data_IF_534295103264
#
_entry.id   IF_534295103264
#
_cell.length_a   1.000
_cell.length_b   1.000
_cell.length_c   1.000
_cell.angle_alpha   90.00
_cell.angle_beta   90.00
_cell.angle_gamma   90.00
#
_symmetry.space_group_name_H-M   'P 1'
#
loop_
_entity.id
_entity.type
_entity.pdbx_description
1 polymer ?
#
# COMPACT_ATOMS: atom_id res chain seq x y z
N UNK A 1 4.80 10.84 13.26
CA UNK A 1 5.91 11.63 12.81
C UNK A 1 5.75 11.45 11.33
N UNK A 2 5.15 12.98 10.37
CA UNK A 2 4.84 12.80 9.33
C UNK A 2 6.10 12.43 8.46
N UNK A 3 6.53 11.60 8.11
CA UNK A 3 7.77 11.05 7.27
C UNK A 3 8.01 12.21 6.26
N UNK A 4 9.28 12.94 5.88
CA UNK A 4 9.31 14.04 5.11
C UNK A 4 9.34 13.54 3.55
N UNK A 5 8.87 13.84 2.74
CA UNK A 5 8.60 13.26 1.15
C UNK A 5 10.35 14.43 0.77
N UNK A 6 10.90 13.25 0.47
CA UNK A 6 12.08 13.90 -0.39
C UNK A 6 11.27 14.03 -2.10
N UNK A 7 12.10 15.39 -2.65
CA UNK A 7 12.19 15.92 -3.91
C UNK A 7 12.90 15.25 -4.94
N UNK A 8 11.88 14.70 -5.27
CA UNK A 8 12.81 13.88 -6.80
C UNK A 8 13.15 14.51 -8.03
N UNK A 9 13.95 14.43 -8.73
CA UNK A 9 14.78 15.24 -9.28
C UNK A 9 14.70 14.78 -10.93
N UNK A 10 14.49 14.76 -12.08
CA UNK A 10 14.35 14.38 -13.19
C UNK A 10 15.17 15.40 -14.07
N UNK A 11 16.40 14.76 -15.53
CA UNK A 11 16.92 15.73 -15.88
C UNK A 11 15.77 14.83 -17.17
N UNK A 12 15.47 16.04 -17.84
CA UNK A 12 14.68 16.22 -19.26
C UNK A 12 15.25 16.60 -20.18
N UNK A 13 15.16 16.15 -21.71
CA UNK A 13 15.58 16.72 -22.56
C UNK A 13 14.70 17.89 -23.16
N UNK A 14 13.32 17.44 -22.86
CA UNK A 14 12.63 18.67 -23.60
C UNK A 14 11.24 19.02 -22.34
N UNK A 15 11.68 19.96 -21.50
CA UNK A 15 10.68 20.59 -20.44
C UNK A 15 9.22 20.30 -20.90
N UNK A 16 8.63 20.90 -22.32
CA UNK A 16 7.83 21.47 -22.81
C UNK A 16 6.87 20.06 -22.95
N UNK A 17 7.19 19.22 -23.91
CA UNK A 17 6.84 18.18 -23.93
C UNK A 17 6.94 17.30 -22.57
N UNK A 18 7.90 17.09 -21.84
CA UNK A 18 7.56 16.13 -20.69
C UNK A 18 6.79 16.30 -19.76
N UNK A 19 6.06 17.63 -19.30
CA UNK A 19 5.10 18.34 -18.83
C UNK A 19 4.19 18.37 -18.98
N UNK A 20 4.19 18.12 -20.63
CA UNK A 20 2.54 17.51 -21.15
C UNK A 20 2.33 16.03 -20.62
N UNK A 21 3.23 15.77 -20.47
CA UNK A 21 2.99 14.30 -20.81
C UNK A 21 2.67 13.80 -18.96
N UNK A 22 3.62 14.58 -18.12
CA UNK A 22 3.38 14.21 -16.87
C UNK A 22 1.65 15.05 -16.22
N UNK A 23 1.68 16.01 -16.94
CA UNK A 23 0.23 16.65 -16.65
C UNK A 23 -1.12 16.09 -17.32
N UNK A 24 -1.33 15.82 -18.90
CA UNK A 24 -2.26 15.18 -19.52
C UNK A 24 -2.44 13.82 -19.75
N UNK A 25 -0.95 12.96 -19.12
CA UNK A 25 -1.57 11.69 -19.88
C UNK A 25 -1.60 11.17 -18.44
N UNK A 26 -0.89 11.62 -17.26
CA UNK A 26 -0.13 11.00 -16.29
C UNK A 26 -0.86 11.76 -15.18
N UNK A 27 -1.58 12.95 -15.30
CA UNK A 27 -2.63 13.71 -14.55
C UNK A 27 -2.21 14.33 -13.10
N UNK A 28 -0.78 14.63 -13.15
CA UNK A 28 -0.16 15.37 -12.53
C UNK A 28 -0.06 16.90 -12.14
N UNK A 29 -0.23 17.72 -11.04
CA UNK A 29 -0.58 18.65 -10.90
C UNK A 29 0.72 19.66 -10.70
N UNK A 30 0.54 20.38 -12.28
CA UNK A 30 1.89 21.33 -11.80
C UNK A 30 1.48 22.78 -11.13
N UNK A 31 2.71 22.53 -9.65
CA UNK A 31 2.41 23.73 -9.13
C UNK A 31 3.33 25.30 -9.82
N UNK A 32 4.32 25.60 -10.61
CA UNK A 32 5.10 25.89 -11.33
C UNK A 32 5.92 25.45 -12.55
N UNK A 33 6.37 26.27 -13.40
CA UNK A 33 6.79 26.27 -14.47
C UNK A 33 7.22 27.70 -14.58
N UNK A 34 8.92 27.41 -14.84
CA UNK A 34 9.91 28.87 -15.24
C UNK A 34 10.53 28.23 -16.59
N UNK A 35 10.16 28.85 -17.44
CA UNK A 35 11.25 28.93 -18.66
C UNK A 35 12.31 29.50 -19.00
N UNK A 36 12.93 30.64 -18.10
CA UNK A 36 13.99 31.03 -17.81
C UNK A 36 14.48 29.92 -17.08
N UNK A 37 14.48 29.72 -16.06
CA UNK A 37 14.68 28.68 -15.50
C UNK A 37 15.07 27.47 -15.91
N UNK A 38 14.25 26.99 -16.99
CA UNK A 38 14.19 25.98 -17.37
C UNK A 38 13.95 24.34 -16.35
N UNK A 39 13.21 24.68 -15.59
CA UNK A 39 12.29 23.91 -14.66
C UNK A 39 10.88 23.78 -14.31
N UNK A 40 10.12 22.64 -13.81
CA UNK A 40 8.98 23.18 -13.28
C UNK A 40 8.62 21.63 -12.40
N UNK A 41 8.38 22.51 -11.10
CA UNK A 41 7.47 21.46 -9.79
C UNK A 41 6.40 20.86 -10.38
N UNK A 42 6.38 19.57 -10.11
CA UNK A 42 4.88 18.97 -10.17
C UNK A 42 4.75 18.02 -8.85
N UNK A 43 3.22 17.36 -9.10
CA UNK A 43 3.32 17.23 -7.65
C UNK A 43 2.34 15.91 -8.29
N UNK A 44 2.93 14.56 -8.24
CA UNK A 44 2.16 12.96 -8.22
C UNK A 44 0.63 13.00 -7.78
N UNK A 45 -0.08 12.30 -8.42
CA UNK A 45 -1.56 11.32 -7.71
C UNK A 45 -0.46 10.82 -6.28
N UNK A 46 -1.06 10.69 -4.81
CA UNK A 46 -0.66 10.41 -3.85
C UNK A 46 0.38 11.12 -3.42
N UNK A 47 0.60 12.63 -3.84
CA UNK A 47 1.48 13.42 -3.23
C UNK A 47 3.07 13.50 -3.40
N UNK A 48 3.99 12.62 -4.12
CA UNK A 48 5.46 12.90 -4.51
C UNK A 48 5.65 13.60 -5.22
N UNK A 49 6.54 15.04 -4.84
CA UNK A 49 6.61 16.21 -4.91
C UNK A 49 8.17 15.53 -6.42
N UNK A 50 8.12 16.22 -7.29
CA UNK A 50 8.65 16.13 -8.31
C UNK A 50 9.33 17.47 -9.58
N UNK A 51 10.37 17.43 -9.60
CA UNK A 51 11.35 18.58 -10.36
C UNK A 51 11.74 18.48 -11.18
N UNK A 52 11.30 18.44 -12.58
CA UNK A 52 11.84 18.14 -13.96
C UNK A 52 12.71 19.50 -14.06
N UNK A 53 13.94 19.35 -14.66
CA UNK A 53 14.63 20.50 -15.18
C UNK A 53 15.48 19.80 -16.83
N UNK A 54 15.18 20.67 -18.11
CA UNK A 54 16.06 20.67 -18.87
C UNK A 54 17.40 21.36 -19.13
N UNK A 55 18.01 22.31 -18.33
CA UNK A 55 19.47 22.36 -17.47
C UNK A 55 19.91 20.99 -16.83
N UNK A 56 20.93 21.19 -17.51
CA UNK A 56 21.89 19.79 -16.79
C UNK A 56 23.36 20.30 -15.62
N UNK A 57 23.51 21.91 -15.70
CA UNK A 57 24.06 22.53 -14.58
C UNK A 57 23.22 23.11 -13.38
N UNK A 58 21.97 22.68 -13.27
CA UNK A 58 21.06 23.51 -12.74
C UNK A 58 21.47 23.09 -10.99
N UNK A 59 22.00 23.71 -10.02
CA UNK A 59 22.07 23.26 -8.71
C UNK A 59 20.78 23.81 -7.95
N UNK A 60 20.01 22.51 -7.84
CA UNK A 60 18.63 22.49 -7.38
C UNK A 60 18.40 22.67 -5.75
N UNK A 61 19.86 22.43 -4.91
CA UNK A 61 19.70 23.24 -3.17
C UNK A 61 19.93 24.50 -3.66
N UNK A 62 20.28 25.46 -4.55
CA UNK A 62 20.33 27.14 -4.26
C UNK A 62 18.97 27.44 -4.42
N UNK A 63 18.15 27.01 -5.50
CA UNK A 63 16.87 26.81 -5.94
C UNK A 63 15.96 27.41 -4.49
N UNK A 64 15.63 25.89 -3.64
CA UNK A 64 14.69 26.28 -2.46
C UNK A 64 15.69 27.01 -1.58
N UNK A 65 16.95 27.40 -1.77
CA UNK A 65 17.45 28.11 -0.45
C UNK A 65 16.83 29.76 -0.76
N UNK A 66 16.69 30.28 -1.85
CA UNK A 66 16.30 31.13 -2.49
C UNK A 66 14.88 31.74 -2.27
N UNK A 67 13.93 31.00 -2.09
CA UNK A 67 12.54 31.16 -1.96
C UNK A 67 12.38 31.21 -0.54
N UNK A 68 13.08 30.40 0.56
CA UNK A 68 13.30 31.11 2.11
C UNK A 68 13.94 32.46 2.25
N UNK A 69 14.51 32.49 1.36
CA UNK A 69 15.40 34.42 1.44
C UNK A 69 13.86 35.47 1.17
N UNK A 70 13.18 35.31 0.39
CA UNK A 70 12.00 35.80 -0.11
C UNK A 70 10.79 36.04 1.18
N UNK A 71 10.75 34.95 1.96
CA UNK A 71 9.85 34.91 3.23
C UNK A 71 10.12 35.79 4.23
N UNK A 72 11.35 35.88 4.52
CA UNK A 72 12.01 36.47 5.95
C UNK A 72 12.00 37.57 5.77
N UNK A 73 11.67 39.00 5.15
CA UNK A 73 11.74 40.05 5.30
C UNK A 73 10.44 40.82 6.46
N UNK A 74 10.38 41.13 6.91
CA UNK A 74 9.47 41.77 7.48
C UNK A 74 9.37 43.32 7.43
N UNK A 75 9.03 44.19 6.86
CA UNK A 75 9.02 45.29 6.74
C UNK A 75 9.45 46.28 8.29
N UNK A 76 10.14 47.04 8.45
CA UNK A 76 10.69 47.37 9.87
C UNK A 76 10.13 49.13 10.41
N UNK A 77 8.87 49.54 10.47
CA UNK A 77 7.81 50.03 10.92
C UNK A 77 8.96 50.44 12.71
N UNK A 78 8.50 52.24 12.73
CA UNK A 78 9.84 53.08 13.56
C UNK A 78 9.16 52.77 14.87
N UNK A 79 10.07 52.47 16.31
CA UNK A 79 9.62 52.06 17.67
C UNK A 79 9.38 53.47 18.56
N UNK A 80 8.44 53.73 19.20
CA UNK A 80 8.26 54.69 20.03
C UNK A 80 8.66 54.35 21.68
N UNK A 81 9.25 54.94 22.47
CA UNK A 81 10.14 55.29 23.41
C UNK A 81 9.32 54.57 24.43
N UNK A 82 10.46 54.11 25.55
CA UNK A 82 10.14 53.18 27.12
C UNK A 82 9.12 54.54 27.91
N UNK A 83 8.84 54.02 28.45
CA UNK A 83 8.03 54.97 30.30
C UNK A 83 7.92 53.59 31.23
N UNK A 84 7.75 54.27 32.04
CA UNK A 84 8.06 53.14 33.46
C UNK A 84 7.30 53.19 34.71
N UNK A 85 7.04 51.64 35.04
CA UNK A 85 6.07 51.12 36.34
C UNK A 85 6.04 52.23 37.05
N UNK A 86 4.30 51.63 37.84
CA UNK A 86 4.08 51.70 39.23
C UNK A 86 2.68 50.56 39.47
N UNK A 87 3.20 49.88 40.61
CA UNK A 87 2.49 49.21 41.15
C UNK A 87 1.39 49.85 42.17
N UNK A 88 0.35 48.95 42.30
CA UNK A 88 -0.87 48.96 42.88
C UNK A 88 -2.11 47.88 42.91
N UNK A 89 -2.38 47.52 43.61
CA UNK A 89 -2.81 46.66 44.97
C UNK A 89 -4.86 47.20 45.30
N UNK A 90 -4.99 46.04 45.95
CA UNK A 90 -6.45 46.11 46.55
C UNK A 90 -6.89 44.92 44.91
N UNK A 91 -7.14 43.19 45.91
CA UNK A 91 -8.50 43.10 47.03
C UNK A 91 -9.69 43.89 46.65
N UNK A 92 -10.45 42.01 46.54
CA UNK A 92 -11.79 42.12 47.17
C UNK A 92 -11.85 40.42 47.10
N UNK A 93 -12.33 39.84 47.98
CA UNK A 93 -12.87 38.27 48.64
C UNK A 93 -14.01 38.18 47.64
N UNK A 94 -14.27 36.64 47.76
CA UNK A 94 -15.88 35.86 48.02
C UNK A 94 -15.53 34.64 48.35
N UNK A 95 -15.92 34.25 49.30
CA UNK A 95 -16.06 32.91 49.79
C UNK A 95 -17.31 32.41 50.04
N UNK A 96 -17.46 30.73 50.35
CA UNK A 96 -18.43 30.50 50.97
C UNK A 96 -19.56 29.53 49.33
N UNK A 97 -19.94 28.32 49.58
CA UNK A 97 -19.45 26.76 50.85
C UNK A 97 -20.41 25.76 50.03
N UNK A 98 -19.22 24.86 50.03
CA UNK A 98 -19.91 23.51 50.77
C UNK A 98 -20.91 22.51 49.77
N UNK A 99 -21.10 20.89 49.74
CA UNK A 99 -20.60 20.25 50.58
C UNK A 99 -20.16 19.17 49.94
N UNK A 100 -19.04 18.62 50.13
CA UNK A 100 -19.01 16.82 50.13
C UNK A 100 -20.04 15.84 49.38
N UNK A 101 -19.47 14.27 49.15
CA UNK A 101 -18.39 13.87 49.98
C UNK A 101 -18.37 12.37 49.62
N UNK A 102 -16.73 11.83 49.24
CA UNK A 102 -16.25 11.01 48.94
C UNK A 102 -15.83 9.51 49.84
N UNK A 103 -16.17 8.05 49.63
CA UNK A 103 -15.81 7.01 51.10
C UNK A 103 -14.80 6.40 50.57
N UNK A 104 -13.71 6.22 51.73
CA UNK A 104 -12.77 5.70 51.72
C UNK A 104 -12.58 4.43 52.41
N UNK A 105 -11.82 3.20 51.73
CA UNK A 105 -11.06 2.34 52.80
C UNK A 105 -10.82 1.13 51.59
N UNK A 106 -9.70 0.95 52.31
CA UNK A 106 -8.46 0.51 53.21
C UNK A 106 -7.42 -0.09 52.88
N UNK A 107 -6.08 0.12 53.73
CA UNK A 107 -4.96 -0.42 53.43
C UNK A 107 -4.90 -1.81 54.39
N UNK A 108 -3.32 -2.24 54.24
CA UNK A 108 -2.37 -3.09 55.43
C UNK A 108 -2.67 -4.53 55.24
N UNK A 109 -0.77 -5.24 55.17
CA UNK A 109 0.21 -4.58 55.51
C UNK A 109 1.61 -6.59 55.69
N UNK A 110 2.55 -5.52 55.85
CA UNK A 110 3.54 -6.30 56.58
C UNK A 110 4.87 -7.09 55.62
N UNK A 111 6.03 -6.40 55.48
CA UNK A 111 7.39 -6.69 56.23
C UNK A 111 8.34 -7.51 56.00
N UNK A 112 9.84 -7.48 55.45
CA UNK A 112 10.68 -8.31 55.92
C UNK A 112 11.53 -8.58 54.98
N UNK A 113 13.33 -7.90 54.89
CA UNK A 113 13.81 -8.20 55.81
C UNK A 113 14.86 -7.11 55.43
N UNK A 114 16.18 -7.05 56.25
CA UNK A 114 17.44 -5.92 56.41
C UNK A 114 18.48 -7.08 55.29
N UNK A 115 19.91 -6.55 55.43
CA UNK A 115 20.82 -5.47 55.82
C UNK A 115 21.97 -5.28 54.94
N UNK A 116 22.93 -4.08 55.45
CA UNK A 116 24.37 -4.03 55.47
C UNK A 116 25.08 -3.79 53.54
N UNK A 117 25.60 -2.57 53.18
CA UNK A 117 26.58 -1.76 54.32
C UNK A 117 27.28 -0.40 52.73
N UNK A 118 27.41 0.45 53.67
CA UNK A 118 27.79 1.61 54.56
C UNK A 118 29.34 1.83 54.10
N UNK A 119 29.32 3.38 54.38
CA UNK A 119 30.29 3.93 53.94
C UNK A 119 31.15 4.08 52.69
N UNK A 120 31.87 5.63 52.13
CA UNK A 120 31.86 6.76 52.21
C UNK A 120 32.15 8.06 51.00
N UNK A 121 32.44 9.18 51.15
CA UNK A 121 32.99 9.66 51.84
C UNK A 121 33.08 11.43 51.17
N UNK A 122 32.94 12.78 52.32
CA UNK A 122 32.78 14.29 51.65
C UNK A 122 33.83 14.61 50.45
N UNK A 123 34.02 15.51 49.91
CA UNK A 123 33.76 17.28 50.23
C UNK A 123 33.46 18.17 48.97
N UNK A 124 33.23 19.14 49.30
CA UNK A 124 32.22 20.12 48.38
C UNK A 124 33.63 21.43 48.54
N UNK A 125 33.71 21.84 47.18
CA UNK A 125 33.52 23.37 46.93
C UNK A 125 34.83 24.05 47.69
N UNK A 126 35.41 25.72 46.61
CA UNK A 126 35.05 26.38 46.78
C UNK A 126 35.77 27.18 45.26
N UNK A 127 34.92 28.08 44.76
CA UNK A 127 34.66 29.34 43.65
C UNK A 127 35.35 29.58 42.52
N UNK A 128 35.11 30.56 42.25
CA UNK A 128 35.11 31.10 40.41
C UNK A 128 36.17 31.79 39.88
N UNK A 129 36.24 31.50 38.83
CA UNK A 129 37.74 32.42 37.94
C UNK A 129 36.99 33.31 36.59
N UNK A 130 36.92 34.18 36.40
CA UNK A 130 36.49 34.53 35.57
C UNK A 130 37.44 34.25 33.88
N UNK A 131 36.88 33.86 32.84
CA UNK A 131 37.94 34.09 31.66
C UNK A 131 37.22 34.44 30.36
N UNK A 132 37.15 35.58 29.41
CA UNK A 132 36.80 36.08 28.30
C UNK A 132 37.44 35.31 27.32
N UNK A 133 37.34 34.40 26.57
CA UNK A 133 37.91 34.75 25.19
C UNK A 133 36.83 35.46 23.66
N UNK A 134 37.43 36.28 22.59
CA UNK A 134 37.62 36.40 21.51
C UNK A 134 36.16 35.92 20.62
N UNK A 135 35.36 36.83 20.06
CA UNK A 135 34.64 36.37 19.07
C UNK A 135 35.32 36.29 17.64
N UNK A 136 34.78 35.80 16.65
CA UNK A 136 34.64 35.17 15.44
C UNK A 136 35.52 33.73 15.48
N UNK A 137 34.19 32.85 14.55
CA UNK A 137 33.33 32.58 13.68
C UNK A 137 32.25 31.77 14.04
N UNK A 138 31.27 32.26 13.54
CA UNK A 138 30.11 31.49 13.16
C UNK A 138 30.19 31.25 11.75
N UNK A 139 30.51 29.96 11.67
CA UNK A 139 30.57 29.29 10.46
C UNK A 139 29.13 28.88 10.67
N UNK A 140 28.18 29.57 10.04
CA UNK A 140 27.00 28.98 9.27
C UNK A 140 26.93 27.84 8.94
N UNK A 141 26.61 26.58 9.93
CA UNK A 141 25.92 25.24 9.66
C UNK A 141 25.04 25.63 8.13
N UNK A 142 25.36 24.29 7.08
CA UNK A 142 24.53 24.88 5.85
C UNK A 142 23.48 24.62 6.24
N UNK A 143 22.28 25.41 5.79
CA UNK A 143 21.04 25.59 6.66
C UNK A 143 20.38 24.05 5.88
N UNK A 144 19.96 23.06 6.31
CA UNK A 144 19.65 22.09 6.18
C UNK A 144 17.58 22.48 5.45
N UNK A 145 18.26 21.65 4.03
CA UNK A 145 16.56 22.20 3.34
C UNK A 145 15.55 21.14 4.38
N UNK A 146 14.29 21.79 3.81
CA UNK A 146 13.27 21.19 5.10
C UNK A 146 12.93 19.51 4.15
N UNK A 147 13.23 19.09 3.29
CA UNK A 147 13.27 17.92 2.47
C UNK A 147 14.35 17.33 1.87
N UNK A 148 14.90 15.83 1.66
CA UNK A 148 15.87 15.35 1.17
C UNK A 148 15.38 15.70 -0.28
N UNK A 149 16.94 15.81 -0.91
CA UNK A 149 16.68 15.90 -2.70
C UNK A 149 16.77 14.73 -2.88
N UNK A 150 16.46 14.06 -3.90
CA UNK A 150 17.02 12.75 -4.64
C UNK A 150 17.11 12.66 -5.96
N UNK A 151 18.08 12.88 -6.92
CA UNK A 151 18.34 12.90 -8.59
C UNK A 151 18.09 11.06 -8.79
N UNK A 152 17.03 11.22 -9.76
CA UNK A 152 16.92 9.88 -10.09
C UNK A 152 17.96 9.65 -11.39
N UNK A 153 18.14 8.16 -11.75
CA UNK A 153 18.39 7.74 -12.84
C UNK A 153 17.72 7.24 -13.81
N UNK A 154 17.77 6.42 -14.59
CA UNK A 154 17.18 6.02 -15.97
C UNK A 154 16.99 4.75 -14.99
N UNK A 155 17.45 4.10 -14.37
CA UNK A 155 17.14 2.71 -13.52
C UNK A 155 16.33 2.77 -12.05
N UNK A 156 15.90 3.95 -11.83
CA UNK A 156 14.99 4.13 -10.64
C UNK A 156 13.69 3.84 -11.20
N UNK A 157 12.85 3.91 -10.41
CA UNK A 157 11.04 3.94 -10.76
C UNK A 157 10.58 5.17 -9.54
N UNK A 158 9.75 5.91 -10.01
CA UNK A 158 9.47 7.09 -9.43
C UNK A 158 8.05 6.23 -9.36
N UNK A 159 7.56 5.97 -7.71
CA UNK A 159 6.25 5.25 -7.14
C UNK A 159 5.51 6.13 -7.10
N UNK A 160 4.24 5.68 -7.38
CA UNK A 160 3.09 6.54 -7.33
C UNK A 160 2.39 5.50 -6.89
N UNK A 161 1.00 6.02 -5.58
CA UNK A 161 -0.29 5.00 -5.43
C UNK A 161 -1.24 5.41 -6.67
N UNK A 162 -1.96 4.33 -7.11
CA UNK A 162 -3.05 4.03 -8.25
C UNK A 162 -4.35 3.46 -7.82
N UNK A 163 -5.31 3.56 -8.32
CA UNK A 163 -6.65 2.46 -8.28
C UNK A 163 -6.73 2.85 -9.74
N UNK A 164 -7.74 1.42 -9.91
CA UNK A 164 -8.18 0.28 -10.74
C UNK A 164 -7.02 0.75 -12.19
N UNK A 165 -6.08 0.09 -11.59
CA UNK A 165 -4.93 0.21 -13.25
C UNK A 165 -5.09 -0.29 -14.31
N UNK A 166 -5.65 -1.24 -14.60
CA UNK A 166 -6.98 -2.04 -15.73
C UNK A 166 -6.99 -0.77 -16.57
N UNK A 167 -7.63 0.42 -15.88
CA UNK A 167 -8.70 1.13 -16.78
C UNK A 167 -7.59 1.97 -16.71
N UNK A 168 -6.85 2.59 -15.82
CA UNK A 168 -5.58 3.43 -16.37
C UNK A 168 -5.09 2.98 -17.61
N UNK A 169 -4.46 1.62 -17.32
CA UNK A 169 -3.80 1.34 -19.09
C UNK A 169 -4.55 2.02 -20.29
N UNK A 170 -5.86 1.14 -20.21
CA UNK A 170 -6.55 1.30 -21.10
C UNK A 170 -6.86 2.81 -21.54
N UNK A 171 -7.07 3.57 -20.46
CA UNK A 171 -6.41 5.01 -20.70
C UNK A 171 -5.72 5.47 -21.22
N UNK A 172 -4.40 5.02 -20.34
CA UNK A 172 -3.16 5.86 -20.74
C UNK A 172 -2.74 5.06 -22.72
N UNK A 173 -3.17 3.62 -22.84
CA UNK A 173 -3.08 3.18 -24.40
C UNK A 173 -4.33 4.20 -25.58
N UNK A 174 -5.14 4.67 -24.88
CA UNK A 174 -6.01 5.55 -25.40
C UNK A 174 -5.47 6.63 -26.02
N UNK A 175 -4.54 7.91 -25.12
CA UNK A 175 -4.22 8.40 -25.18
C UNK A 175 -2.61 8.72 -26.05
N UNK A 176 -2.23 7.40 -26.67
CA UNK A 176 -1.36 7.12 -26.66
C UNK A 176 -0.06 6.92 -26.41
N UNK A 177 -0.02 6.70 -24.96
CA UNK A 177 1.08 6.14 -24.35
C UNK A 177 1.19 4.46 -24.33
N UNK A 178 2.08 3.90 -24.50
CA UNK A 178 2.49 2.28 -25.03
C UNK A 178 3.59 1.70 -24.84
N UNK A 179 4.27 0.39 -24.56
CA UNK A 179 5.24 -0.06 -24.08
C UNK A 179 5.20 0.13 -22.60
N UNK A 180 4.07 -0.23 -21.97
CA UNK A 180 3.63 0.02 -20.59
C UNK A 180 3.64 -1.38 -20.17
N UNK A 181 3.99 -1.69 -18.96
CA UNK A 181 4.34 -3.01 -18.55
C UNK A 181 3.15 -3.44 -17.52
N UNK A 182 2.50 -4.02 -17.21
CA UNK A 182 1.44 -4.33 -16.04
C UNK A 182 2.22 -5.79 -15.25
N UNK A 183 2.71 -5.68 -13.84
CA UNK A 183 3.55 -6.73 -13.13
C UNK A 183 2.64 -6.72 -12.21
N UNK A 184 1.75 -8.44 -11.67
CA UNK A 184 0.82 -8.36 -10.70
C UNK A 184 1.14 -9.37 -9.59
N UNK A 185 1.03 -9.29 -8.39
CA UNK A 185 1.24 -10.60 -7.31
C UNK A 185 -0.10 -11.05 -7.21
N UNK A 186 -0.96 -11.64 -7.60
CA UNK A 186 -1.91 -12.12 -7.20
C UNK A 186 -2.36 -11.91 -5.64
N UNK A 187 -3.38 -11.47 -5.16
CA UNK A 187 -4.41 -11.37 -4.12
C UNK A 187 -3.50 -10.40 -3.23
N UNK A 188 -2.39 -9.61 -3.58
CA UNK A 188 -1.98 -8.72 -2.75
C UNK A 188 -1.61 -7.22 -3.48
N UNK A 189 -1.26 -7.05 -4.61
CA UNK A 189 -0.85 -5.74 -5.39
C UNK A 189 -0.85 -6.03 -6.95
N UNK A 190 -0.78 -4.66 -7.81
CA UNK A 190 -0.16 -4.82 -9.27
C UNK A 190 0.22 -3.71 -9.34
N UNK A 191 1.26 -3.27 -10.40
CA UNK A 191 2.22 -2.25 -10.52
C UNK A 191 2.20 -1.90 -11.93
N UNK A 192 1.43 -1.00 -12.34
CA UNK A 192 1.63 -0.65 -13.59
C UNK A 192 2.62 0.30 -14.00
N UNK A 193 3.72 -0.50 -14.55
CA UNK A 193 5.40 0.70 -15.02
C UNK A 193 4.72 1.07 -16.32
N UNK A 194 4.84 2.46 -16.66
CA UNK A 194 4.75 3.47 -17.59
C UNK A 194 6.04 4.26 -18.17
N UNK A 195 6.74 3.86 -19.10
CA UNK A 195 7.70 4.85 -19.83
C UNK A 195 7.06 6.10 -19.78
N UNK A 196 8.13 6.99 -19.67
CA UNK A 196 8.08 8.72 -19.79
C UNK A 196 8.85 8.88 -21.46
N UNK A 197 8.99 10.57 -21.89
CA UNK A 197 9.18 10.39 -22.88
C UNK A 197 10.79 10.38 -23.14
N UNK A 198 11.37 10.77 -21.50
CA UNK A 198 13.07 10.76 -21.71
C UNK A 198 13.56 9.27 -21.18
N UNK A 199 12.58 8.60 -20.84
CA UNK A 199 12.84 7.09 -20.52
C UNK A 199 13.66 6.80 -19.25
N UNK A 200 13.01 7.34 -18.25
CA UNK A 200 12.32 7.15 -16.85
C UNK A 200 11.08 6.38 -16.72
N UNK A 201 11.11 5.67 -15.68
CA UNK A 201 9.92 4.73 -15.44
C UNK A 201 9.30 5.31 -14.52
N UNK A 202 7.13 5.32 -14.44
CA UNK A 202 6.60 6.05 -13.85
C UNK A 202 5.95 4.35 -13.06
N UNK A 203 6.21 4.25 -11.62
CA UNK A 203 5.51 2.77 -10.97
C UNK A 203 4.35 3.37 -10.77
N UNK A 204 3.13 3.29 -11.12
CA UNK A 204 1.57 3.38 -10.20
C UNK A 204 1.20 2.02 -9.53
N UNK A 205 1.39 1.80 -7.96
CA UNK A 205 1.05 0.68 -7.70
C UNK A 205 -0.31 1.00 -6.46
N UNK A 206 -1.19 -0.04 -6.97
CA UNK A 206 -2.40 -0.22 -6.15
C UNK A 206 -2.73 -2.01 -6.02
N UNK A 207 -2.99 -1.39 -3.92
CA UNK A 207 -3.34 -2.87 -3.69
C UNK A 207 -4.68 -3.42 -3.97
N UNK A 208 -4.41 -4.93 -4.21
CA UNK A 208 -5.15 -5.81 -4.28
C UNK A 208 -5.52 -6.72 -2.98
N UNK A 209 -5.29 -6.24 -1.77
CA UNK A 209 -5.37 -6.93 -0.77
C UNK A 209 -6.98 -6.27 -0.08
N UNK A 210 -7.97 -7.59 -0.47
CA UNK A 210 -9.49 -7.58 0.38
C UNK A 210 -9.14 -7.46 1.77
N UNK A 211 -10.45 -7.11 2.63
CA UNK A 211 -10.27 -7.18 3.47
C UNK A 211 -10.92 -8.59 4.35
N UNK A 212 -10.68 -8.92 5.46
CA UNK A 212 -10.96 -10.77 5.93
C UNK A 212 -12.14 -10.84 5.93
N UNK A 213 -13.58 -9.82 5.65
CA UNK A 213 -14.85 -9.80 5.99
C UNK A 213 -15.07 -10.32 4.51
N UNK A 214 -14.31 -9.75 3.43
CA UNK A 214 -14.75 -9.37 1.82
C UNK A 214 -14.12 -10.90 1.24
N UNK A 215 -12.87 -11.36 1.63
CA UNK A 215 -12.76 -12.73 1.28
C UNK A 215 -12.85 -13.39 2.11
N UNK A 216 -13.57 -13.97 2.85
CA UNK A 216 -14.10 -14.80 3.69
C UNK A 216 -15.96 -14.79 2.83
N UNK A 217 -16.30 -13.93 2.81
CA UNK A 217 -17.40 -13.36 1.71
C UNK A 217 -17.57 -14.02 0.84
N UNK A 218 -16.33 -13.59 -0.39
CA UNK A 218 -16.26 -13.80 -1.94
C UNK A 218 -16.31 -15.65 -1.82
N UNK A 219 -15.21 -15.90 -0.69
CA UNK A 219 -14.90 -17.24 -1.09
C UNK A 219 -16.12 -17.84 -0.77
N UNK A 220 -17.01 -17.79 0.82
CA UNK A 220 -18.40 -18.51 0.74
C UNK A 220 -19.42 -18.25 -0.29
N UNK A 221 -19.04 -17.90 -1.04
CA UNK A 221 -20.47 -16.62 -2.27
C UNK A 221 -20.24 -17.70 -3.29
N UNK A 222 -18.90 -18.46 -3.49
CA UNK A 222 -18.57 -19.13 -4.92
C UNK A 222 -19.29 -20.39 -5.23
N UNK A 223 -19.57 -20.98 -4.26
CA UNK A 223 -20.61 -21.55 -4.78
C UNK A 223 -22.01 -21.82 -5.11
N UNK A 224 -22.70 -20.90 -4.90
CA UNK A 224 -23.94 -20.35 -4.75
C UNK A 224 -23.98 -19.54 -6.18
N UNK A 225 -23.06 -19.32 -6.55
CA UNK A 225 -22.29 -18.56 -7.58
C UNK A 225 -22.42 -19.28 -8.93
N UNK A 226 -21.97 -20.44 -8.82
CA UNK A 226 -21.43 -21.37 -9.92
C UNK A 226 -22.76 -22.51 -9.90
N UNK A 227 -23.80 -22.46 -8.81
CA UNK A 227 -25.15 -23.04 -9.10
C UNK A 227 -25.69 -22.45 -9.87
N UNK A 228 -25.95 -21.18 -9.61
CA UNK A 228 -26.97 -20.56 -10.15
C UNK A 228 -26.01 -20.07 -11.68
N UNK A 229 -25.40 -20.08 -12.14
CA UNK A 229 -24.45 -19.94 -13.42
C UNK A 229 -24.56 -21.18 -14.06
N UNK A 230 -24.49 -22.32 -13.37
CA UNK A 230 -25.43 -23.34 -14.45
C UNK A 230 -26.99 -24.16 -14.03
N UNK A 231 -27.56 -23.08 -13.75
CA UNK A 231 -28.39 -23.44 -13.29
C UNK A 231 -29.44 -23.79 -15.13
N UNK A 232 -30.28 -24.71 -15.00
CA UNK A 232 -30.96 -24.85 -16.25
C UNK A 232 -30.56 -25.22 -17.37
N UNK A 233 -28.74 -25.87 -17.39
CA UNK A 233 -28.38 -25.83 -18.39
C UNK A 233 -28.56 -27.15 -18.83
N UNK A 234 -28.28 -27.73 -19.44
CA UNK A 234 -28.89 -29.18 -20.31
C UNK A 234 -27.58 -29.42 -20.69
N UNK A 235 -27.25 -30.87 -20.74
CA UNK A 235 -25.95 -31.35 -20.93
C UNK A 235 -25.37 -31.40 -22.16
N UNK A 236 -25.80 -31.02 -23.25
CA UNK A 236 -25.33 -30.86 -24.57
C UNK A 236 -24.75 -28.93 -24.30
N UNK A 237 -25.99 -28.62 -23.33
CA UNK A 237 -25.29 -26.59 -23.40
C UNK A 237 -23.79 -26.71 -22.88
N UNK A 238 -23.32 -27.59 -22.19
CA UNK A 238 -22.68 -27.97 -20.77
C UNK A 238 -21.08 -27.86 -21.75
N UNK A 239 -21.45 -28.20 -23.15
CA UNK A 239 -19.95 -28.98 -23.87
C UNK A 239 -20.20 -27.01 -25.60
N UNK A 240 -20.69 -26.22 -24.82
CA UNK A 240 -20.41 -25.03 -25.45
C UNK A 240 -18.90 -23.85 -24.75
N UNK A 241 -18.72 -23.50 -25.99
CA UNK A 241 -17.41 -22.77 -25.93
C UNK A 241 -17.88 -20.71 -26.64
N UNK A 242 -16.85 -20.31 -26.67
CA UNK A 242 -16.96 -18.84 -27.52
C UNK A 242 -15.97 -19.01 -28.12
N UNK A 243 -15.00 -19.05 -28.35
CA UNK A 243 -13.91 -19.25 -29.17
C UNK A 243 -13.69 -20.71 -29.19
N UNK A 244 -12.81 -21.00 -30.06
CA UNK A 244 -12.00 -22.34 -30.51
C UNK A 244 -11.00 -23.20 -29.58
N UNK A 245 -9.97 -21.95 -29.30
CA UNK A 245 -9.27 -22.30 -28.29
C UNK A 245 -9.74 -21.73 -27.01
N UNK A 246 -11.13 -21.66 -26.41
CA UNK A 246 -11.64 -21.41 -25.06
C UNK A 246 -11.93 -22.84 -24.62
N UNK A 247 -11.85 -23.15 -23.69
CA UNK A 247 -12.55 -24.09 -23.23
C UNK A 247 -14.62 -24.04 -23.06
N UNK A 248 -14.81 -25.09 -23.15
CA UNK A 248 -16.33 -25.42 -22.55
C UNK A 248 -16.81 -25.20 -21.34
N UNK A 249 -17.93 -24.80 -21.11
CA UNK A 249 -18.30 -24.65 -19.84
C UNK A 249 -18.12 -25.97 -18.76
N UNK A 250 -17.90 -27.22 -19.35
CA UNK A 250 -17.83 -28.18 -18.79
C UNK A 250 -16.31 -28.69 -18.48
N UNK A 251 -15.43 -27.98 -19.17
CA UNK A 251 -14.15 -28.25 -18.83
C UNK A 251 -13.69 -26.84 -17.82
N UNK A 252 -14.58 -25.85 -18.03
CA UNK A 252 -14.21 -24.71 -17.07
C UNK A 252 -14.69 -24.86 -15.51
N UNK A 253 -15.72 -26.04 -15.25
CA UNK A 253 -16.05 -25.97 -13.95
C UNK A 253 -15.31 -27.81 -13.78
N UNK A 254 -14.65 -28.09 -14.52
CA UNK A 254 -13.80 -29.41 -13.94
C UNK A 254 -12.84 -28.70 -13.20
N UNK A 255 -11.95 -27.63 -14.44
CA UNK A 255 -10.64 -27.17 -13.86
C UNK A 255 -11.11 -26.57 -12.36
N UNK A 256 -12.19 -25.48 -12.43
CA UNK A 256 -12.20 -24.95 -11.41
C UNK A 256 -12.10 -25.96 -9.88
N UNK A 257 -12.88 -26.73 -10.08
CA UNK A 257 -12.71 -27.88 -8.60
C UNK A 257 -11.53 -28.79 -8.82
N UNK A 258 -10.62 -28.79 -9.67
CA UNK A 258 -9.68 -29.64 -9.47
C UNK A 258 -8.32 -28.34 -9.29
N UNK A 259 -8.89 -27.47 -9.25
CA UNK A 259 -7.97 -26.41 -8.70
C UNK A 259 -7.97 -25.84 -7.14
N UNK A 260 -9.40 -25.62 -7.28
CA UNK A 260 -10.15 -25.74 -5.70
C UNK A 260 -9.27 -26.90 -4.78
N UNK A 261 -9.13 -27.93 -5.13
CA UNK A 261 -8.74 -29.34 -4.67
C UNK A 261 -7.32 -28.99 -4.34
N UNK A 262 -6.14 -28.59 -5.14
CA UNK A 262 -4.99 -28.39 -5.09
C UNK A 262 -4.46 -27.45 -4.04
N UNK A 263 -5.58 -26.03 -4.16
CA UNK A 263 -5.10 -24.91 -3.24
C UNK A 263 -6.26 -25.01 -1.98
N UNK A 264 -6.98 -25.86 -1.60
CA UNK A 264 -7.62 -26.30 -0.41
C UNK A 264 -5.93 -27.44 0.22
N UNK A 265 -5.59 -27.58 -0.25
CA UNK A 265 -4.41 -28.79 0.35
C UNK A 265 -2.98 -27.84 0.83
N UNK A 266 -3.11 -26.74 0.19
CA UNK A 266 -2.11 -25.65 0.70
C UNK A 266 -2.60 -24.83 1.67
N UNK A 267 -3.92 -24.67 1.39
CA UNK A 267 -4.51 -23.91 2.53
C UNK A 267 -4.85 -24.80 3.68
N UNK A 268 -4.57 -25.80 3.64
CA UNK A 268 -4.31 -27.01 4.76
C UNK A 268 -3.37 -27.14 5.61
N UNK A 269 -1.80 -27.01 4.61
CA UNK A 269 -0.89 -27.31 4.99
C UNK A 269 -0.45 -25.69 6.37
N UNK A 270 -0.85 -24.26 5.32
CA UNK A 270 -0.19 -23.60 5.87
C UNK A 270 -1.41 -23.49 7.51
N UNK A 271 -2.41 -23.72 7.55
CA UNK A 271 -3.55 -24.16 9.13
C UNK A 271 -2.77 -25.02 9.70
N UNK A 272 -2.72 -26.43 9.10
CA UNK A 272 -2.12 -27.09 9.89
C UNK A 272 -0.23 -27.27 10.42
N UNK A 273 0.18 -26.57 9.90
CA UNK A 273 2.10 -26.05 9.82
C UNK A 273 2.14 -25.27 9.67
N UNK A 274 2.12 -23.85 10.21
CA UNK A 274 2.36 -22.77 9.75
C UNK A 274 3.95 -22.41 9.61
N UNK A 275 4.21 -21.45 8.41
CA UNK A 275 5.77 -21.37 8.69
C UNK A 275 6.25 -22.67 7.54
N UNK A 276 5.03 -23.57 6.90
CA UNK A 276 6.35 -24.66 6.27
C UNK A 276 6.20 -24.48 5.14
N UNK A 277 7.76 -24.69 4.93
CA UNK A 277 8.45 -25.08 3.39
C UNK A 277 7.57 -25.69 2.74
N UNK A 278 7.08 -25.36 1.43
CA UNK A 278 6.72 -25.64 0.36
C UNK A 278 7.36 -25.02 -1.08
N UNK A 279 7.16 -26.17 -2.06
CA UNK A 279 7.81 -25.90 -3.49
C UNK A 279 6.42 -25.92 -4.24
N UNK A 280 6.40 -24.65 -4.68
CA UNK A 280 4.89 -24.27 -5.61
C UNK A 280 5.10 -26.14 -6.73
N UNK A 281 3.96 -26.81 -6.67
CA UNK A 281 3.94 -27.35 -7.80
C UNK A 281 3.37 -26.96 -9.10
N UNK A 282 4.10 -26.63 -10.13
CA UNK A 282 3.63 -26.31 -11.19
C UNK A 282 2.84 -27.45 -12.42
N UNK A 283 1.58 -27.01 -12.22
CA UNK A 283 0.76 -28.32 -13.28
C UNK A 283 0.05 -27.44 -14.25
N UNK A 284 0.16 -28.04 -15.71
CA UNK A 284 -0.08 -27.67 -16.62
C UNK A 284 -2.13 -27.69 -16.97
N UNK A 285 -2.73 -26.80 -16.93
CA UNK A 285 -4.49 -27.00 -16.83
C UNK A 285 -4.61 -27.23 -17.93
N UNK A 286 -4.31 -27.55 -19.28
CA UNK A 286 -4.78 -28.35 -20.71
C UNK A 286 -4.46 -29.53 -20.38
N UNK A 287 -3.27 -29.94 -19.65
CA UNK A 287 -2.46 -31.05 -20.09
C UNK A 287 -3.52 -31.91 -18.70
N UNK A 288 -4.13 -31.53 -18.31
CA UNK A 288 -4.87 -31.83 -16.80
C UNK A 288 -6.42 -32.32 -17.75
N UNK A 289 -6.70 -31.12 -18.72
CA UNK A 289 -8.18 -31.30 -19.15
C UNK A 289 -8.22 -32.19 -20.26
N UNK A 290 -6.77 -32.66 -21.09
CA UNK A 290 -6.73 -33.54 -21.91
C UNK A 290 -6.86 -34.72 -20.98
N UNK A 291 -5.61 -34.99 -20.38
CA UNK A 291 -5.14 -36.65 -19.62
C UNK A 291 -6.65 -36.61 -18.39
N UNK A 292 -7.39 -35.59 -17.79
CA UNK A 292 -8.69 -36.32 -16.97
C UNK A 292 -9.71 -36.13 -17.84
N UNK A 293 -9.43 -36.03 -18.92
CA UNK A 293 -11.16 -36.56 -19.99
C UNK A 293 -12.01 -35.23 -19.75
N UNK A 294 -11.99 -34.17 -19.55
CA UNK A 294 -12.91 -33.29 -18.92
C UNK A 294 -13.78 -32.70 -20.05
N UNK A 295 -13.89 -33.09 -20.89
CA UNK A 295 -14.41 -32.92 -22.10
C UNK A 295 -15.75 -33.96 -21.88
N UNK A 296 -15.45 -34.96 -21.87
CA UNK A 296 -16.81 -35.99 -21.60
C UNK A 296 -17.53 -36.46 -19.76
N UNK A 297 -16.67 -35.89 -18.71
CA UNK A 297 -16.86 -36.33 -17.45
C UNK A 297 -18.30 -34.87 -16.67
N UNK A 298 -19.00 -35.91 -16.26
CA UNK A 298 -20.43 -35.12 -15.79
C UNK A 298 -20.19 -34.48 -14.33
N UNK A 299 -20.75 -32.74 -14.31
CA UNK A 299 -20.48 -32.24 -13.81
C UNK A 299 -20.98 -31.94 -11.95
N UNK A 300 -21.54 -32.94 -11.83
CA UNK A 300 -22.61 -32.68 -10.72
C UNK A 300 -22.53 -33.05 -9.95
N UNK A 301 -21.34 -34.14 -9.16
CA UNK A 301 -20.24 -34.64 -8.27
C UNK A 301 -19.20 -33.41 -8.09
N UNK A 302 -18.61 -32.63 -8.90
CA UNK A 302 -17.42 -31.63 -8.97
C UNK A 302 -18.21 -30.70 -8.26
N UNK A 303 -19.53 -30.35 -8.88
CA UNK A 303 -19.88 -29.16 -8.04
C UNK A 303 -20.50 -29.26 -6.62
N UNK A 304 -21.07 -30.14 -6.54
CA UNK A 304 -21.05 -30.96 -5.34
C UNK A 304 -19.86 -31.07 -4.40
N UNK A 305 -18.82 -31.04 -4.78
CA UNK A 305 -17.19 -31.39 -4.14
C UNK A 305 -16.97 -30.10 -3.99
N UNK A 306 -16.79 -29.24 -4.63
CA UNK A 306 -16.74 -27.29 -4.72
C UNK A 306 -17.40 -27.26 -3.43
N UNK A 307 -18.67 -27.15 -3.23
CA UNK A 307 -19.15 -26.88 -2.09
C UNK A 307 -18.64 -27.20 -0.91
N UNK A 308 -18.89 -28.96 -0.52
CA UNK A 308 -18.12 -29.37 -0.21
C UNK A 308 -16.39 -28.79 0.78
N UNK A 309 -15.51 -28.20 -0.22
CA UNK A 309 -13.98 -28.16 -0.21
C UNK A 309 -14.56 -26.39 0.58
N UNK A 310 -14.94 -25.63 -0.37
CA UNK A 310 -15.13 -24.28 0.41
C UNK A 310 -15.79 -24.43 1.97
N UNK A 311 -17.01 -25.17 2.22
CA UNK A 311 -17.50 -25.23 3.42
C UNK A 311 -16.30 -25.80 4.59
N UNK A 312 -15.29 -27.10 3.93
CA UNK A 312 -14.46 -27.54 4.92
C UNK A 312 -13.59 -26.60 5.23
N UNK A 313 -12.53 -25.69 4.31
CA UNK A 313 -12.08 -24.69 4.52
C UNK A 313 -12.98 -23.51 5.68
N UNK A 314 -13.52 -23.04 5.28
CA UNK A 314 -14.27 -21.98 6.02
C UNK A 314 -14.61 -22.51 7.69
N UNK A 315 -15.32 -23.85 7.72
CA UNK A 315 -15.64 -24.28 9.10
C UNK A 315 -14.28 -24.53 9.91
N UNK A 316 -12.83 -24.85 9.34
CA UNK A 316 -11.38 -24.67 9.89
C UNK A 316 -11.19 -23.38 10.49
N UNK A 317 -11.51 -22.32 9.36
CA UNK A 317 -11.10 -20.96 9.45
C UNK A 317 -11.72 -20.14 10.50
N UNK A 318 -13.48 -21.04 11.07
CA UNK A 318 -14.06 -20.52 11.56
C UNK A 318 -13.27 -21.14 13.21
N UNK A 319 -12.63 -21.93 13.42
CA UNK A 319 -12.06 -22.53 14.86
C UNK A 319 -11.04 -22.39 15.03
N UNK A 320 -10.16 -21.39 14.52
CA UNK A 320 -9.14 -20.88 14.49
C UNK A 320 -8.82 -19.04 14.37
N UNK A 321 -8.99 -18.80 15.19
CA UNK A 321 -8.77 -16.84 15.25
C UNK A 321 -7.67 -16.43 14.48
N UNK A 322 -6.34 -17.21 14.05
CA UNK A 322 -5.12 -16.98 13.58
C UNK A 322 -5.24 -17.56 12.16
N UNK A 323 -6.18 -18.04 11.93
CA UNK A 323 -6.35 -18.61 10.39
C UNK A 323 -5.49 -18.15 9.40
N UNK A 324 -6.11 -16.84 8.71
CA UNK A 324 -6.40 -15.97 7.88
C UNK A 324 -4.39 -15.70 7.99
N UNK A 325 -3.83 -15.48 8.69
CA UNK A 325 -2.65 -15.22 9.14
C UNK A 325 -1.33 -15.96 8.70
N UNK A 326 -1.60 -17.39 8.99
CA UNK A 326 -1.21 -18.45 8.88
C UNK A 326 -0.67 -18.56 7.21
N UNK A 327 0.65 -19.40 7.31
CA UNK A 327 1.13 -19.26 6.09
C UNK A 327 2.16 -20.37 5.22
N UNK A 328 2.46 -20.73 4.12
CA UNK A 328 3.18 -21.30 3.84
C UNK A 328 4.60 -20.24 3.41
N UNK A 329 6.00 -21.10 3.46
CA UNK A 329 7.43 -20.17 2.55
C UNK A 329 7.04 -21.17 1.48
N UNK A 330 7.70 -20.35 0.44
CA UNK A 330 8.39 -20.69 -1.01
C UNK A 330 9.77 -20.04 -1.06
N UNK A 331 10.30 -20.86 -2.43
CA UNK A 331 11.18 -19.89 -2.66
C UNK A 331 11.39 -18.66 -3.18
N UNK A 332 9.73 -18.42 -3.45
CA UNK A 332 9.30 -17.01 -3.88
C UNK A 332 8.52 -16.03 -3.18
N UNK A 333 8.73 -16.37 -1.55
CA UNK A 333 8.39 -15.92 -0.53
C UNK A 333 7.06 -16.57 0.19
N UNK A 334 6.89 -15.79 1.18
CA UNK A 334 5.88 -16.28 2.66
C UNK A 334 4.43 -15.73 1.13
N UNK A 335 3.42 -16.92 1.97
CA UNK A 335 2.24 -16.69 1.29
C UNK A 335 1.00 -16.92 2.46
N UNK A 336 -0.03 -16.05 2.83
CA UNK A 336 -0.93 -16.68 3.92
C UNK A 336 -1.97 -17.04 3.40
N UNK A 337 -2.93 -17.62 4.36
CA UNK A 337 -4.34 -18.24 4.21
C UNK A 337 -5.33 -17.05 3.70
N UNK A 338 -4.81 -15.84 3.73
CA UNK A 338 -5.76 -14.67 3.30
C UNK A 338 -5.70 -14.68 1.84
N UNK A 339 -4.63 -14.71 1.47
CA UNK A 339 -3.98 -14.40 0.02
C UNK A 339 -4.33 -15.71 -0.80
N UNK A 340 -4.18 -16.79 -0.26
CA UNK A 340 -4.87 -18.41 -1.17
C UNK A 340 -6.60 -18.45 -0.87
N UNK A 341 -6.57 -17.61 -0.02
CA UNK A 341 -8.55 -17.80 -0.46
C UNK A 341 -8.99 -16.49 -1.06
N UNK A 342 -8.22 -15.51 -1.01
CA UNK A 342 -8.50 -14.34 -2.05
C UNK A 342 -8.24 -14.99 -3.30
N UNK A 343 -7.19 -14.66 -3.47
CA UNK A 343 -6.41 -15.93 -5.60
C UNK A 343 -8.20 -17.03 -6.03
N UNK A 344 -7.68 -17.85 -4.72
CA UNK A 344 -9.11 -19.08 -5.18
C UNK A 344 -10.51 -18.51 -5.70
N UNK A 345 -11.03 -17.31 -4.70
CA UNK A 345 -12.16 -17.00 -4.70
C UNK A 345 -12.05 -16.14 -6.02
N UNK A 346 -11.27 -15.31 -6.39
CA UNK A 346 -11.04 -14.88 -7.42
C UNK A 346 -10.88 -15.24 -8.62
N UNK A 347 -10.13 -15.95 -9.14
CA UNK A 347 -10.15 -17.28 -10.08
C UNK A 347 -11.25 -17.81 -10.24
N UNK A 348 -12.29 -18.02 -9.11
CA UNK A 348 -13.93 -18.98 -8.83
C UNK A 348 -14.51 -18.15 -9.63
N UNK A 349 -14.74 -16.68 -9.69
CA UNK A 349 -15.86 -15.66 -9.97
C UNK A 349 -15.66 -15.35 -11.27
N UNK A 350 -14.07 -15.33 -11.80
CA UNK A 350 -13.48 -15.39 -12.92
C UNK A 350 -13.84 -16.76 -14.27
N UNK A 351 -13.98 -17.49 -13.64
CA UNK A 351 -14.46 -18.54 -14.70
C UNK A 351 -15.74 -18.94 -14.58
N UNK A 352 -16.72 -18.23 -13.68
CA UNK A 352 -18.24 -18.11 -13.93
C UNK A 352 -18.52 -17.43 -14.29
N UNK A 353 -17.91 -16.06 -14.81
CA UNK A 353 -17.87 -14.90 -15.29
C UNK A 353 -18.51 -15.36 -16.57
N UNK A 354 -16.87 -16.38 -17.06
CA UNK A 354 -16.76 -16.61 -18.34
C UNK A 354 -18.09 -17.72 -18.81
N UNK A 355 -18.30 -18.82 -17.80
CA UNK A 355 -19.87 -19.54 -18.03
C UNK A 355 -20.81 -18.61 -18.60
N UNK A 356 -21.28 -17.42 -17.56
CA UNK A 356 -22.01 -16.77 -17.96
C UNK A 356 -21.92 -15.23 -19.31
N UNK A 357 -20.53 -15.60 -19.91
CA UNK A 357 -20.31 -14.95 -21.02
C UNK A 357 -21.07 -15.88 -22.11
N UNK A 358 -20.61 -17.39 -21.63
CA UNK A 358 -20.77 -18.39 -23.21
C UNK A 358 -22.51 -18.71 -23.01
N UNK A 359 -23.29 -18.28 -21.94
CA UNK A 359 -24.70 -18.10 -21.97
C UNK A 359 -25.02 -16.88 -22.83
N UNK A 360 -24.68 -15.84 -22.99
CA UNK A 360 -25.04 -14.78 -22.88
C UNK A 360 -24.95 -14.64 -24.76
N UNK A 361 -24.12 -15.58 -24.89
CA UNK A 361 -23.47 -15.66 -26.21
C UNK A 361 -24.77 -16.58 -27.06
N UNK A 362 -24.87 -17.54 -26.37
CA UNK A 362 -26.10 -18.74 -27.12
C UNK A 362 -27.51 -18.20 -26.60
N UNK A 363 -27.53 -17.14 -25.87
CA UNK A 363 -29.13 -16.69 -25.28
C UNK A 363 -29.65 -17.97 -23.99
N UNK A 364 -28.91 -18.19 -23.17
CA UNK A 364 -29.16 -19.37 -22.23
C UNK A 364 -29.43 -18.48 -20.61
#
# INVERSE_FOLDING_TARGET
MSEIQPLLVLRVTDLEASVSFYRDKLGFSVEWLDEEMQAARLVAPGGADILLTSDPDLDIASLFRAEKGAESAPEADPVPEKLTLTKGADEEAWESSVSDEIPDALEEAVKGEQDRQAEGLDEADPGPEDEVPAGRAETSEPEELPFPIVELTKEDRIECEGENLLVFQERLAALGVHDMLLEETPGIEQTLLVPDPDGYTVAFRESLRMSDEDVIALYRKGPDLLDGAIMGLREDDLNLLVEEDEWTIRQTVLHMVDFDLEMTQRIKWALAEPGREYKLPLFDPDDWAETLDYANRPIQAEVATFRLIRDHVLTICEHLPDALDRSLVSEQGTVEVRTMMQVVAETAREHIQNILRTRRVYGL
#
